data_IF_054528010154
#
_entry.id   IF_054528010154
#
_cell.length_a   1.000
_cell.length_b   1.000
_cell.length_c   1.000
_cell.angle_alpha   90.00
_cell.angle_beta   90.00
_cell.angle_gamma   90.00
#
_symmetry.space_group_name_H-M   'P 1'
#
loop_
_entity.id
_entity.type
_entity.pdbx_description
1 polymer ?
#
# COMPACT_ATOMS: atom_id res chain seq x y z
N UNK A 1 28.18 15.62 11.74
CA UNK A 1 26.77 14.10 11.80
C UNK A 1 25.83 15.32 10.66
N UNK A 2 25.94 15.32 9.60
CA UNK A 2 24.59 15.43 8.79
C UNK A 2 23.38 14.66 9.38
N UNK A 3 22.70 15.31 9.88
CA UNK A 3 21.41 14.50 10.30
C UNK A 3 20.19 14.22 9.30
N UNK A 4 19.94 13.22 8.49
CA UNK A 4 19.18 12.85 7.47
C UNK A 4 18.13 13.53 8.36
N UNK A 5 17.07 13.97 6.75
CA UNK A 5 15.79 14.42 7.89
C UNK A 5 15.15 13.54 7.81
N UNK A 6 14.10 13.60 8.89
CA UNK A 6 13.35 12.40 8.58
C UNK A 6 11.98 12.38 8.36
N UNK A 7 11.44 11.92 7.41
CA UNK A 7 10.02 12.43 6.76
C UNK A 7 8.95 11.00 6.73
N UNK A 8 8.00 11.89 7.22
CA UNK A 8 6.58 10.84 7.07
C UNK A 8 5.60 11.47 5.88
N UNK A 9 5.11 9.86 5.68
CA UNK A 9 4.00 9.91 4.60
C UNK A 9 3.18 9.38 5.05
N UNK A 10 1.87 9.38 4.74
CA UNK A 10 0.66 9.30 5.27
C UNK A 10 -0.30 8.92 4.41
N UNK A 11 -1.00 7.43 4.26
CA UNK A 11 -1.96 7.00 3.34
C UNK A 11 -3.82 7.62 3.82
N UNK A 12 -4.23 8.19 2.91
CA UNK A 12 -5.88 8.51 3.00
C UNK A 12 -6.41 7.11 4.08
N UNK A 13 -6.11 6.05 3.30
CA UNK A 13 -6.41 4.65 4.37
C UNK A 13 -6.84 4.68 5.45
N UNK A 14 -5.81 5.14 6.61
CA UNK A 14 -5.79 5.58 7.57
C UNK A 14 -7.32 6.22 8.03
N UNK A 15 -7.67 7.34 7.39
CA UNK A 15 -9.29 7.63 7.86
C UNK A 15 -10.17 6.93 7.67
N UNK A 16 -10.44 5.60 6.67
CA UNK A 16 -11.49 4.75 6.40
C UNK A 16 -11.39 3.79 7.20
N UNK A 17 -9.88 3.34 8.01
CA UNK A 17 -9.64 2.84 9.19
C UNK A 17 -10.77 3.19 10.30
N UNK A 18 -9.95 4.39 10.49
CA UNK A 18 -10.35 5.38 11.66
C UNK A 18 -12.38 5.66 11.57
N UNK A 19 -12.99 5.72 10.60
CA UNK A 19 -14.10 6.04 10.02
C UNK A 19 -14.87 4.23 11.14
N UNK A 20 -14.32 2.92 10.41
CA UNK A 20 -14.78 1.59 10.31
C UNK A 20 -14.49 1.55 12.25
N UNK A 21 -13.37 1.92 12.57
CA UNK A 21 -12.96 1.83 14.45
C UNK A 21 -13.87 2.17 15.03
N UNK A 22 -14.02 3.38 14.82
CA UNK A 22 -15.05 3.85 16.36
C UNK A 22 -16.40 4.41 15.45
N UNK A 23 -17.28 4.67 16.29
CA UNK A 23 -18.67 4.15 16.70
C UNK A 23 -19.32 5.84 15.81
N UNK A 24 -20.02 6.03 15.16
CA UNK A 24 -20.37 7.45 14.79
C UNK A 24 -20.55 7.94 15.79
N UNK A 25 -19.73 9.46 15.78
CA UNK A 25 -19.87 10.44 16.15
C UNK A 25 -20.26 11.77 15.48
N UNK A 26 -21.01 12.44 16.14
CA UNK A 26 -21.65 14.16 15.34
C UNK A 26 -21.13 15.08 16.36
N UNK A 27 -21.17 16.10 15.82
CA UNK A 27 -21.41 17.59 16.48
C UNK A 27 -22.53 18.17 16.66
N UNK A 28 -23.05 18.90 16.93
CA UNK A 28 -24.35 19.62 17.21
C UNK A 28 -25.23 20.17 16.04
N UNK A 29 -24.32 20.26 14.92
CA UNK A 29 -24.79 20.65 13.82
C UNK A 29 -24.69 19.72 12.84
N UNK A 30 -24.77 18.39 13.32
CA UNK A 30 -24.99 17.38 12.09
C UNK A 30 -24.11 16.50 11.50
N UNK A 31 -22.63 17.50 11.53
CA UNK A 31 -21.53 16.84 10.95
C UNK A 31 -20.78 15.18 11.65
N UNK A 32 -20.78 14.70 10.83
CA UNK A 32 -19.50 13.44 11.29
C UNK A 32 -18.05 13.77 11.37
N UNK A 33 -18.21 13.32 12.97
CA UNK A 33 -16.66 13.42 13.08
C UNK A 33 -15.81 12.63 13.56
N UNK A 34 -16.66 11.33 13.36
CA UNK A 34 -15.66 9.79 14.06
C UNK A 34 -14.00 9.62 13.27
N UNK A 35 -14.37 9.83 12.01
CA UNK A 35 -13.10 9.53 11.12
C UNK A 35 -11.73 10.40 11.30
N UNK A 36 -12.50 11.80 11.56
CA UNK A 36 -11.97 12.89 11.74
C UNK A 36 -10.67 12.73 12.82
N UNK A 37 -11.51 12.45 14.38
CA UNK A 37 -11.13 12.09 15.59
C UNK A 37 -9.93 11.15 15.50
N UNK A 38 -10.66 9.52 14.55
CA UNK A 38 -9.64 8.81 14.65
C UNK A 38 -8.06 8.76 13.60
N UNK A 39 -8.42 9.52 13.14
CA UNK A 39 -7.04 10.03 12.31
C UNK A 39 -6.46 10.75 12.84
N UNK A 40 -7.23 12.28 13.19
CA UNK A 40 -5.69 12.63 14.26
C UNK A 40 -5.44 12.25 15.44
N UNK A 41 -6.11 11.11 15.73
CA UNK A 41 -5.51 10.32 17.05
C UNK A 41 -4.58 9.73 16.82
N UNK A 42 -4.19 8.83 15.29
CA UNK A 42 -3.58 8.04 15.14
C UNK A 42 -1.99 8.92 14.75
N UNK A 43 -2.25 10.28 13.84
CA UNK A 43 -1.83 11.29 13.32
C UNK A 43 -0.76 11.61 14.35
N UNK A 44 -1.77 12.19 15.53
CA UNK A 44 -0.98 12.75 16.67
C UNK A 44 0.20 12.20 17.65
N UNK A 45 -0.11 10.57 18.14
CA UNK A 45 0.63 9.59 18.29
C UNK A 45 1.96 9.43 17.54
N UNK A 46 2.00 9.08 16.12
CA UNK A 46 2.97 8.81 15.28
C UNK A 46 4.10 10.23 15.01
N UNK A 47 3.07 11.84 15.11
CA UNK A 47 4.16 12.60 14.95
C UNK A 47 4.78 12.87 16.23
N UNK A 48 4.18 12.62 17.46
CA UNK A 48 5.20 13.17 18.79
C UNK A 48 5.96 12.14 18.74
N UNK A 49 5.60 10.51 18.47
CA UNK A 49 6.66 9.54 18.56
C UNK A 49 7.64 9.87 17.40
N UNK A 50 7.58 10.21 16.53
CA UNK A 50 8.76 10.35 15.02
C UNK A 50 9.58 11.11 15.71
N UNK A 51 9.01 12.49 15.47
CA UNK A 51 9.15 13.47 15.18
C UNK A 51 9.57 13.92 14.21
N UNK A 52 9.31 13.66 13.33
CA UNK A 52 9.36 14.51 11.73
C UNK A 52 9.68 15.34 11.33
N UNK A 53 10.74 15.72 10.30
CA UNK A 53 11.36 16.86 10.10
C UNK A 53 9.95 17.92 8.77
N UNK A 54 9.24 16.48 8.47
CA UNK A 54 8.61 16.83 7.47
C UNK A 54 7.26 15.89 7.16
N UNK A 55 6.00 16.01 6.76
CA UNK A 55 4.91 15.16 7.09
C UNK A 55 4.21 15.40 5.69
N UNK A 56 3.91 14.77 4.73
CA UNK A 56 2.74 14.77 3.96
C UNK A 56 1.96 13.77 4.11
N UNK A 57 0.39 14.18 3.33
CA UNK A 57 -0.71 12.92 3.98
C UNK A 57 -0.90 12.95 1.93
N UNK A 58 -0.84 11.75 1.47
CA UNK A 58 -1.78 11.28 -0.02
C UNK A 58 -2.82 11.07 0.06
N UNK A 59 -3.96 11.41 -0.64
CA UNK A 59 -5.32 11.53 -0.72
C UNK A 59 -5.28 10.82 -2.60
N UNK A 60 -6.23 9.71 -2.28
CA UNK A 60 -6.93 9.60 -3.83
C UNK A 60 -7.87 10.41 -4.51
N UNK A 61 -8.16 10.85 -5.69
CA UNK A 61 -8.86 11.59 -6.39
C UNK A 61 -10.08 10.68 -7.00
N UNK A 62 -11.30 11.21 -7.28
CA UNK A 62 -12.39 10.37 -7.88
C UNK A 62 -12.65 10.46 -9.31
N UNK A 63 -11.02 9.86 -9.64
CA UNK A 63 -11.02 9.99 -11.57
C UNK A 63 -10.12 8.17 -11.48
N UNK A 64 -11.09 7.90 -12.42
CA UNK A 64 -10.15 6.87 -13.12
C UNK A 64 -8.33 6.57 -13.23
N UNK A 65 -8.05 5.65 -12.63
CA UNK A 65 -6.48 5.73 -12.55
C UNK A 65 -5.89 4.90 -13.65
N UNK A 66 -4.48 5.30 -14.06
CA UNK A 66 -3.72 4.54 -15.87
C UNK A 66 -4.48 2.92 -15.97
N UNK A 67 -4.15 2.46 -14.12
CA UNK A 67 -4.87 0.79 -13.79
C UNK A 67 -5.86 1.17 -14.52
N UNK A 68 -7.44 1.34 -14.03
CA UNK A 68 -8.68 1.15 -14.34
C UNK A 68 -8.89 1.64 -15.90
N UNK A 69 -8.10 2.23 -16.61
CA UNK A 69 -8.17 2.92 -18.09
C UNK A 69 -7.60 1.50 -18.97
N UNK A 70 -6.86 0.88 -18.41
CA UNK A 70 -6.12 -0.52 -18.69
C UNK A 70 -6.84 -2.03 -18.60
N UNK A 71 -7.26 -1.53 -17.30
CA UNK A 71 -7.66 -3.08 -16.95
C UNK A 71 -9.46 -2.45 -16.20
N UNK A 72 -10.76 -2.75 -17.05
CA UNK A 72 -11.91 -2.29 -16.23
C UNK A 72 -11.94 -3.14 -14.86
N UNK A 73 -11.84 -4.14 -15.06
CA UNK A 73 -12.21 -5.47 -13.62
C UNK A 73 -11.59 -4.57 -12.63
N UNK A 74 -10.42 -4.01 -12.80
CA UNK A 74 -9.35 -3.74 -11.65
C UNK A 74 -10.17 -2.96 -10.50
N UNK A 75 -10.65 -3.20 -9.13
CA UNK A 75 -11.53 -2.68 -8.36
C UNK A 75 -12.91 -2.87 -8.61
N UNK A 76 -13.07 -3.27 -9.16
CA UNK A 76 -14.43 -3.43 -9.68
C UNK A 76 -15.36 -3.88 -8.54
N UNK A 77 -15.14 -4.68 -7.68
CA UNK A 77 -15.81 -5.16 -6.67
C UNK A 77 -15.61 -3.82 -5.17
N UNK A 78 -14.76 -2.96 -5.68
CA UNK A 78 -14.93 -2.28 -4.06
C UNK A 78 -16.10 -1.42 -4.03
N UNK A 79 -16.68 -1.24 -3.13
CA UNK A 79 -18.01 -0.13 -2.70
C UNK A 79 -17.26 1.23 -2.53
N UNK A 80 -18.05 2.60 -3.05
CA UNK A 80 -18.02 3.42 -2.58
C UNK A 80 -18.10 3.81 -1.56
N UNK A 81 -17.12 5.31 -1.28
CA UNK A 81 -17.68 5.91 -0.08
C UNK A 81 -18.51 6.18 0.48
N UNK A 82 -18.67 5.68 1.95
CA UNK A 82 -19.99 5.96 2.72
C UNK A 82 -19.75 7.32 2.34
N UNK A 83 -21.42 8.23 2.52
CA UNK A 83 -21.94 9.42 2.77
C UNK A 83 -21.19 10.35 3.96
N UNK A 84 -21.52 9.73 4.68
CA UNK A 84 -20.76 9.93 5.67
C UNK A 84 -19.00 10.00 6.59
N UNK A 85 -18.80 9.00 5.57
CA UNK A 85 -17.23 9.34 5.62
C UNK A 85 -16.97 10.89 4.48
N UNK A 86 -17.38 10.65 3.36
CA UNK A 86 -16.75 11.77 2.43
C UNK A 86 -17.35 12.86 2.66
N UNK A 87 -18.51 13.15 3.66
CA UNK A 87 -18.51 14.85 4.42
C UNK A 87 -17.38 15.37 4.92
N UNK A 88 -16.79 14.28 6.14
CA UNK A 88 -15.52 14.58 6.83
C UNK A 88 -14.07 14.50 5.77
N UNK A 89 -14.15 14.11 4.60
CA UNK A 89 -12.95 14.51 4.16
C UNK A 89 -12.66 16.22 3.89
N UNK A 90 -13.49 16.77 3.36
CA UNK A 90 -12.80 18.30 3.01
C UNK A 90 -12.57 19.07 4.99
N UNK A 91 -12.82 18.67 5.92
CA UNK A 91 -12.31 19.43 6.78
C UNK A 91 -11.30 18.82 7.65
N UNK A 92 -10.96 17.53 7.55
CA UNK A 92 -10.10 16.81 7.47
C UNK A 92 -8.65 17.55 6.70
N UNK A 93 -8.94 18.00 5.31
CA UNK A 93 -8.00 18.06 4.43
C UNK A 93 -7.63 20.02 5.06
N UNK A 94 -8.76 20.50 4.91
CA UNK A 94 -8.94 22.19 5.61
C UNK A 94 -7.77 21.69 7.34
N UNK A 95 -8.55 20.98 8.25
CA UNK A 95 -7.25 20.60 9.07
C UNK A 95 -5.69 20.66 9.29
N UNK A 96 -5.78 19.38 8.46
CA UNK A 96 -4.13 19.40 8.16
C UNK A 96 -3.52 20.63 7.20
N UNK A 97 -4.05 20.96 6.12
CA UNK A 97 -3.73 22.74 5.84
C UNK A 97 -3.41 23.32 7.03
N UNK A 98 -4.18 23.83 7.95
CA UNK A 98 -3.78 24.82 8.93
C UNK A 98 -2.70 24.22 9.88
N UNK A 99 -2.47 22.80 9.98
CA UNK A 99 -1.44 22.18 10.71
C UNK A 99 0.17 22.10 10.01
N UNK A 100 -0.04 23.01 8.38
CA UNK A 100 0.96 23.05 7.85
C UNK A 100 1.50 21.76 7.31
N UNK A 101 0.46 20.80 7.46
CA UNK A 101 0.95 19.21 6.57
C UNK A 101 0.79 19.40 5.09
N UNK A 102 1.65 18.91 4.69
CA UNK A 102 1.72 19.12 2.69
C UNK A 102 0.51 17.92 2.42
N UNK A 103 -0.82 17.96 1.56
CA UNK A 103 -1.55 17.83 1.13
C UNK A 103 -1.26 17.08 -0.24
N UNK A 104 -1.15 15.18 -0.46
CA UNK A 104 -0.83 15.47 -2.31
C UNK A 104 -1.79 14.87 -2.99
N UNK A 105 -2.06 14.82 -4.00
CA UNK A 105 -3.46 14.63 -4.81
C UNK A 105 -2.65 14.61 -6.05
N UNK A 106 -2.41 13.23 -6.96
CA UNK A 106 -1.99 13.52 -8.23
C UNK A 106 -3.49 12.59 -9.15
N UNK A 107 -4.19 13.10 -10.10
CA UNK A 107 -5.61 12.85 -10.75
C UNK A 107 -4.56 11.40 -11.52
N UNK A 108 -5.23 10.60 -11.84
CA UNK A 108 -4.87 9.17 -12.89
C UNK A 108 -3.75 8.23 -12.36
N UNK A 109 -4.07 8.51 -10.86
CA UNK A 109 -2.72 8.20 -10.33
C UNK A 109 -3.55 7.62 -8.57
N UNK A 110 -3.05 6.33 -8.03
CA UNK A 110 -3.56 6.41 -6.59
C UNK A 110 -2.56 6.98 -6.03
N UNK A 111 -3.05 7.38 -4.16
CA UNK A 111 -2.73 7.48 -3.28
C UNK A 111 -0.99 6.83 -2.86
N UNK A 112 -1.28 4.90 -3.33
CA UNK A 112 0.07 4.46 -3.05
C UNK A 112 1.48 5.10 -4.12
N UNK A 113 0.81 5.36 -5.52
CA UNK A 113 1.62 6.02 -6.70
C UNK A 113 2.48 7.18 -5.77
N UNK A 114 1.82 8.18 -5.24
CA UNK A 114 1.85 9.28 -4.42
C UNK A 114 2.70 9.22 -3.45
N UNK A 115 2.79 8.18 -2.62
CA UNK A 115 3.72 7.44 -1.72
C UNK A 115 4.83 6.80 -2.40
N UNK A 116 4.57 5.90 -3.09
CA UNK A 116 6.27 5.43 -3.69
C UNK A 116 7.07 6.95 -4.44
N UNK A 117 6.57 7.56 -5.51
CA UNK A 117 7.29 8.90 -5.52
C UNK A 117 7.27 9.37 -4.37
N UNK A 118 7.22 9.87 -3.33
CA UNK A 118 7.21 10.41 -2.46
C UNK A 118 8.84 10.16 -1.49
N UNK A 119 8.56 8.98 -1.38
CA UNK A 119 9.37 7.73 -0.45
C UNK A 119 10.89 8.19 -0.99
N UNK A 120 10.72 7.61 -2.44
CA UNK A 120 11.54 7.69 -3.63
C UNK A 120 12.37 8.66 -3.58
N UNK A 121 11.52 9.53 -4.19
CA UNK A 121 12.65 11.21 -3.97
C UNK A 121 12.87 11.89 -2.51
N UNK A 122 12.85 11.60 -1.54
CA UNK A 122 13.31 11.52 -0.03
C UNK A 122 14.49 11.04 -0.14
N UNK A 123 14.44 9.45 -0.59
CA UNK A 123 15.49 9.05 -0.77
C UNK A 123 16.80 9.19 -1.67
N UNK A 124 16.48 9.07 -2.86
CA UNK A 124 17.29 10.33 -3.96
C UNK A 124 18.23 11.08 -2.99
N UNK A 125 17.49 12.14 -1.71
CA UNK A 125 18.32 13.38 -1.20
C UNK A 125 19.26 12.42 -0.16
N UNK A 126 19.08 11.28 0.37
CA UNK A 126 19.57 10.71 1.24
C UNK A 126 19.34 10.85 2.73
N UNK A 127 17.45 11.10 2.31
CA UNK A 127 16.83 11.05 3.74
C UNK A 127 16.24 9.96 3.86
N UNK A 128 15.59 9.62 5.39
CA UNK A 128 14.78 8.48 5.58
C UNK A 128 13.40 9.21 5.38
N UNK A 129 12.75 7.78 5.30
CA UNK A 129 11.49 7.87 5.03
C UNK A 129 10.47 7.09 5.81
N UNK A 130 9.75 7.56 6.47
CA UNK A 130 8.45 6.72 6.92
C UNK A 130 6.84 6.57 6.61
N UNK A 131 6.73 5.45 6.08
CA UNK A 131 5.20 5.30 5.57
C UNK A 131 4.35 4.79 6.28
N UNK A 132 3.70 5.68 6.51
CA UNK A 132 2.44 5.21 7.20
C UNK A 132 1.10 4.83 6.67
N UNK A 133 0.81 3.28 7.07
CA UNK A 133 -0.49 2.78 5.91
C UNK A 133 -0.74 1.67 7.01
N UNK A 134 -1.69 1.17 6.38
CA UNK A 134 -2.81 0.06 6.90
C UNK A 134 -2.50 -0.83 5.83
N UNK A 135 -1.97 -0.51 5.19
CA UNK A 135 -2.07 -1.37 3.50
C UNK A 135 -0.71 -1.87 3.20
N UNK A 136 -0.85 -3.30 3.59
CA UNK A 136 0.37 -4.49 2.95
C UNK A 136 1.00 -4.70 1.75
N UNK A 137 0.11 -3.40 0.86
CA UNK A 137 0.77 -3.26 -0.65
C UNK A 137 2.33 -2.17 -0.49
N UNK A 138 1.69 -1.57 0.22
CA UNK A 138 3.22 -0.86 0.60
C UNK A 138 4.48 -1.09 1.04
N UNK A 139 4.60 -2.54 1.67
CA UNK A 139 5.28 -2.96 1.97
C UNK A 139 6.50 -3.31 0.59
N UNK A 140 6.04 -3.47 -0.49
CA UNK A 140 7.14 -2.97 -1.59
C UNK A 140 7.76 -1.95 -1.76
N UNK A 141 7.45 -1.07 -1.12
CA UNK A 141 8.13 0.28 -1.11
C UNK A 141 9.34 0.59 -0.06
N UNK A 142 9.69 -0.55 0.83
CA UNK A 142 10.47 -1.03 1.55
C UNK A 142 12.05 -0.86 0.90
N UNK A 143 12.88 -0.18 1.48
CA UNK A 143 14.25 0.41 0.95
C UNK A 143 14.80 0.33 2.32
N UNK A 144 16.72 0.58 1.99
CA UNK A 144 17.42 0.77 3.21
C UNK A 144 17.26 2.20 4.03
N UNK A 145 16.52 3.68 3.20
CA UNK A 145 15.90 4.38 3.77
C UNK A 145 14.45 4.50 4.05
N UNK A 146 13.69 3.70 3.69
CA UNK A 146 11.97 3.94 3.46
C UNK A 146 11.99 2.53 4.27
N UNK A 147 11.20 3.17 5.66
CA UNK A 147 9.99 1.92 6.70
C UNK A 147 9.21 2.40 6.01
N UNK A 148 8.37 1.02 6.08
CA UNK A 148 6.84 0.99 6.56
C UNK A 148 5.96 0.87 7.95
N UNK A 149 5.46 1.70 8.62
CA UNK A 149 4.71 1.67 9.74
C UNK A 149 3.74 1.05 9.51
N UNK A 150 3.05 -0.37 9.51
CA UNK A 150 2.13 -0.78 9.33
C UNK A 150 1.09 -0.71 10.21
N UNK A 151 0.08 0.27 10.80
CA UNK A 151 -1.14 0.40 11.47
C UNK A 151 -2.28 -0.53 11.68
N UNK A 152 -1.73 -1.03 12.88
CA UNK A 152 -3.15 -2.11 12.68
C UNK A 152 -3.88 -2.24 14.17
N UNK A 153 -4.71 -2.70 14.10
CA UNK A 153 -5.69 -2.61 15.17
C UNK A 153 -5.68 -3.06 16.91
N UNK A 154 -4.08 -3.79 16.58
CA UNK A 154 -3.41 -4.35 18.01
C UNK A 154 -2.52 -3.83 17.96
N UNK A 155 -1.17 -3.57 17.37
CA UNK A 155 -0.13 -2.81 17.36
C UNK A 155 0.29 -2.15 16.07
N UNK A 156 0.41 -1.26 16.10
CA UNK A 156 1.49 -0.74 14.64
C UNK A 156 3.40 -1.60 14.78
N UNK A 157 3.20 -1.62 13.62
CA UNK A 157 4.56 -2.31 12.94
C UNK A 157 5.68 -1.77 12.45
N UNK A 158 6.81 -1.47 12.54
CA UNK A 158 7.64 -1.49 11.52
C UNK A 158 8.05 -2.67 10.62
N UNK A 159 8.13 -2.52 9.96
CA UNK A 159 8.97 -3.13 8.40
C UNK A 159 10.00 -2.26 7.51
N UNK A 160 11.42 -3.21 8.51
CA UNK A 160 12.64 -2.74 7.71
C UNK A 160 12.91 -3.59 6.64
N UNK A 161 13.71 -3.83 5.74
CA UNK A 161 14.39 -4.44 4.65
C UNK A 161 14.21 -5.74 5.33
N UNK A 162 15.41 -5.30 6.63
CA UNK A 162 15.35 -7.15 7.56
C UNK A 162 14.27 -7.82 8.07
N UNK A 163 13.33 -6.99 9.07
CA UNK A 163 12.11 -7.64 9.58
C UNK A 163 11.32 -7.87 8.32
N UNK A 164 11.31 -7.63 7.28
CA UNK A 164 10.71 -7.92 5.93
C UNK A 164 11.20 -9.48 5.52
N UNK A 165 12.22 -9.67 5.42
CA UNK A 165 13.27 -10.90 4.88
C UNK A 165 12.93 -11.91 6.39
N UNK A 166 12.95 -11.49 7.44
CA UNK A 166 12.44 -12.36 8.68
C UNK A 166 11.12 -13.42 8.06
N UNK A 167 10.38 -12.31 8.08
CA UNK A 167 8.83 -12.83 7.71
C UNK A 167 8.51 -13.26 6.85
N UNK A 168 9.08 -13.10 5.61
CA UNK A 168 8.36 -13.04 3.72
C UNK A 168 9.96 -14.54 3.17
N UNK A 169 10.61 -14.06 3.72
CA UNK A 169 11.51 -14.83 2.87
C UNK A 169 12.55 -14.75 1.92
N UNK A 170 12.08 -13.21 1.18
CA UNK A 170 12.49 -12.55 0.27
C UNK A 170 12.67 -11.22 0.06
N UNK A 171 12.87 -10.28 -0.79
CA UNK A 171 13.10 -9.31 -0.42
C UNK A 171 11.67 -7.96 -0.83
N UNK A 172 11.49 -7.24 0.00
CA UNK A 172 10.18 -6.45 -0.03
C UNK A 172 9.28 -5.98 -1.58
N UNK A 173 10.33 -5.46 -2.69
CA UNK A 173 9.75 -5.22 -3.80
C UNK A 173 9.42 -6.67 -4.33
N UNK A 174 9.66 -7.75 -4.02
CA UNK A 174 8.91 -9.04 -4.68
C UNK A 174 7.67 -9.27 -3.98
N UNK A 175 7.25 -8.56 -3.32
CA UNK A 175 5.67 -8.47 -3.29
C UNK A 175 4.63 -8.42 -4.37
N UNK A 176 5.36 -7.66 -5.12
CA UNK A 176 4.46 -7.67 -6.49
C UNK A 176 4.85 -8.89 -7.30
N UNK A 177 5.54 -9.84 -7.03
CA UNK A 177 6.00 -11.19 -7.63
C UNK A 177 4.96 -11.98 -7.26
N UNK A 178 4.84 -11.83 -5.96
CA UNK A 178 3.80 -12.90 -4.81
C UNK A 178 2.37 -12.90 -5.16
N UNK A 179 2.45 -11.30 -5.40
CA UNK A 179 0.72 -11.06 -5.81
C UNK A 179 0.24 -11.25 -7.61
N UNK A 180 1.40 -11.20 -8.58
CA UNK A 180 1.29 -11.70 -9.79
C UNK A 180 0.96 -13.43 -9.84
N UNK A 181 1.76 -14.24 -9.14
CA UNK A 181 1.11 -15.26 -8.54
C UNK A 181 -0.03 -15.59 -8.18
N UNK A 182 -0.51 -15.10 -7.23
CA UNK A 182 -1.53 -15.88 -5.71
C UNK A 182 -2.92 -14.82 -6.57
N UNK A 183 -2.84 -13.75 -7.00
CA UNK A 183 -3.49 -12.62 -7.18
C UNK A 183 -3.93 -12.03 -5.59
N UNK A 184 -5.32 -10.72 -5.76
CA UNK A 184 -5.32 -10.03 -4.87
C UNK A 184 -7.44 -9.69 -4.76
N UNK A 185 -7.95 -10.49 -4.47
CA UNK A 185 -9.09 -10.36 -4.08
C UNK A 185 -9.60 -9.10 -3.82
N UNK A 186 -8.77 -8.35 -2.68
CA UNK A 186 -9.07 -7.18 -2.33
C UNK A 186 -9.48 -5.89 -3.47
N UNK A 187 -8.35 -6.06 -4.63
CA UNK A 187 -8.25 -5.05 -5.51
C UNK A 187 -8.67 -5.66 -7.26
N UNK A 188 -9.34 -6.88 -7.08
CA UNK A 188 -9.97 -8.03 -8.14
C UNK A 188 -8.82 -8.27 -9.53
N UNK A 189 -7.64 -8.86 -8.64
CA UNK A 189 -6.22 -8.74 -9.41
C UNK A 189 -6.06 -9.99 -9.29
N UNK A 190 -6.30 -10.83 -10.81
CA UNK A 190 -6.66 -12.41 -10.95
C UNK A 190 -5.61 -13.28 -10.28
N UNK A 191 -4.12 -12.99 -10.08
CA UNK A 191 -3.37 -14.22 -10.20
C UNK A 191 -3.10 -15.14 -11.49
N UNK A 192 -2.50 -16.13 -11.10
CA UNK A 192 -2.82 -17.54 -11.81
C UNK A 192 -3.71 -18.50 -11.33
N UNK A 193 -4.79 -18.81 -11.68
CA UNK A 193 -5.65 -19.53 -11.06
C UNK A 193 -5.39 -20.94 -10.70
N UNK A 194 -6.04 -21.02 -9.46
CA UNK A 194 -5.24 -22.32 -8.38
C UNK A 194 -3.59 -22.62 -7.98
N UNK A 195 -3.26 -21.05 -8.17
CA UNK A 195 -2.02 -21.10 -7.42
C UNK A 195 -2.13 -19.80 -6.26
N UNK A 196 -1.95 -20.86 -5.33
CA UNK A 196 -2.59 -19.93 -3.60
C UNK A 196 -1.25 -19.30 -3.44
N UNK A 197 -1.54 -18.80 -1.90
CA UNK A 197 -0.12 -17.96 -0.90
C UNK A 197 0.73 -18.82 -0.68
N UNK A 198 0.71 -20.48 -0.42
CA UNK A 198 1.61 -21.29 0.03
C UNK A 198 2.39 -21.36 -1.09
N UNK A 199 1.82 -21.65 -2.16
CA UNK A 199 2.79 -22.45 -3.92
C UNK A 199 3.75 -20.90 -4.17
N UNK A 200 3.14 -19.70 -4.16
CA UNK A 200 3.46 -18.64 -4.51
C UNK A 200 4.44 -18.11 -3.78
N UNK A 201 4.80 -18.25 -2.58
CA UNK A 201 5.67 -17.69 -1.60
C UNK A 201 6.69 -18.65 -1.37
N UNK A 202 6.37 -20.12 -1.89
CA UNK A 202 7.60 -21.12 -1.72
C UNK A 202 8.17 -20.68 -3.56
N UNK A 203 7.56 -20.44 -4.23
CA UNK A 203 8.36 -20.22 -5.40
C UNK A 203 8.75 -18.79 -5.55
N UNK A 204 8.36 -17.40 -5.14
CA UNK A 204 9.15 -16.19 -4.97
C UNK A 204 10.26 -16.78 -4.01
N UNK A 205 10.22 -17.45 -2.69
CA UNK A 205 11.61 -17.67 -2.18
C UNK A 205 12.50 -17.90 -2.69
N UNK A 206 12.20 -18.81 -4.12
CA UNK A 206 13.37 -20.18 -4.57
C UNK A 206 14.00 -18.99 -5.58
N UNK A 207 12.97 -18.40 -6.42
CA UNK A 207 13.05 -17.55 -7.71
C UNK A 207 13.15 -15.89 -7.74
N UNK A 208 12.71 -15.48 -6.54
CA UNK A 208 13.00 -13.86 -6.30
C UNK A 208 11.47 -13.52 -7.31
N UNK A 209 11.46 -13.59 -8.01
CA UNK A 209 10.75 -12.74 -9.27
C UNK A 209 10.02 -13.72 -10.40
N UNK A 210 8.69 -13.13 -10.67
CA UNK A 210 7.51 -14.22 -11.46
C UNK A 210 7.97 -14.34 -12.65
N UNK A 211 9.18 -13.24 -13.29
CA UNK A 211 10.04 -13.77 -14.83
C UNK A 211 11.06 -15.14 -14.54
N UNK A 212 11.75 -14.98 -13.19
CA UNK A 212 12.85 -16.00 -13.46
C UNK A 212 11.84 -17.46 -12.92
N UNK A 213 10.98 -17.37 -11.93
CA UNK A 213 9.69 -18.70 -12.22
C UNK A 213 9.33 -19.04 -13.37
N UNK A 214 8.67 -18.08 -14.60
CA UNK A 214 8.50 -18.79 -16.06
C UNK A 214 9.70 -19.57 -16.54
N UNK A 215 11.13 -18.20 -16.89
CA UNK A 215 12.46 -19.07 -17.24
C UNK A 215 12.55 -20.03 -16.84
N UNK A 216 12.50 -20.68 -15.83
CA UNK A 216 12.81 -22.19 -14.94
C UNK A 216 11.62 -23.15 -15.08
N UNK A 217 10.43 -22.57 -15.53
CA UNK A 217 9.14 -23.23 -15.22
C UNK A 217 9.52 -25.46 -14.97
N UNK A 218 10.26 -25.44 -15.96
CA UNK A 218 10.22 -27.02 -16.16
C UNK A 218 11.14 -27.83 -14.63
N UNK A 219 12.57 -26.59 -13.75
CA UNK A 219 12.74 -26.91 -12.49
C UNK A 219 12.44 -26.60 -11.51
N UNK A 220 10.96 -26.43 -11.54
CA UNK A 220 10.01 -25.58 -10.24
C UNK A 220 9.90 -27.35 -9.24
N UNK A 221 10.04 -27.17 -8.26
CA UNK A 221 9.99 -28.25 -7.15
C UNK A 221 8.44 -28.28 -6.74
N UNK A 222 7.61 -27.80 -7.87
CA UNK A 222 6.08 -27.95 -7.37
C UNK A 222 5.39 -28.84 -8.07
N UNK A 223 4.24 -29.32 -8.09
CA UNK A 223 3.56 -30.60 -8.97
C UNK A 223 3.29 -30.30 -10.18
N UNK A 224 3.36 -31.17 -10.73
CA UNK A 224 2.67 -31.52 -12.42
C UNK A 224 1.68 -30.23 -13.04
N UNK A 225 0.62 -30.49 -11.58
CA UNK A 225 -0.57 -29.93 -12.08
C UNK A 225 0.21 -28.26 -11.98
N UNK A 226 0.61 -27.88 -10.94
CA UNK A 226 1.29 -26.50 -10.96
C UNK A 226 1.59 -25.85 -11.92
N UNK A 227 2.42 -26.77 -12.25
CA UNK A 227 3.58 -26.41 -13.23
C UNK A 227 2.81 -25.58 -14.42
N UNK A 228 1.03 -27.02 -14.74
CA UNK A 228 0.42 -26.57 -16.33
C UNK A 228 -0.19 -25.27 -15.90
N UNK A 229 -0.49 -24.78 -14.48
CA UNK A 229 -1.58 -23.93 -14.17
C UNK A 229 -0.45 -22.54 -14.87
N UNK A 230 0.71 -22.75 -13.95
CA UNK A 230 1.54 -21.63 -14.24
C UNK A 230 1.67 -21.18 -16.09
N UNK A 231 2.08 -22.51 -16.71
CA UNK A 231 2.15 -22.08 -18.34
C UNK A 231 0.61 -21.55 -18.84
N UNK A 232 -0.11 -22.35 -18.19
CA UNK A 232 -1.59 -21.65 -18.50
C UNK A 232 -2.25 -19.97 -18.08
N UNK A 233 -1.63 -19.63 -17.49
CA UNK A 233 -1.67 -18.33 -16.74
C UNK A 233 -0.70 -17.06 -16.57
N UNK A 234 0.56 -17.30 -17.37
CA UNK A 234 1.44 -16.36 -17.84
C UNK A 234 0.99 -15.22 -17.87
N UNK A 235 -0.13 -14.83 -19.05
CA UNK A 235 -0.59 -13.70 -18.95
C UNK A 235 -1.10 -13.42 -17.99
N UNK A 236 -1.47 -13.61 -17.40
CA UNK A 236 -2.80 -13.32 -16.33
C UNK A 236 -1.58 -12.65 -15.34
N UNK A 237 -0.59 -13.92 -14.89
CA UNK A 237 0.46 -13.50 -14.29
C UNK A 237 1.02 -11.76 -14.41
N UNK A 238 1.58 -12.24 -15.75
CA UNK A 238 2.71 -10.41 -15.96
C UNK A 238 1.33 -9.23 -16.00
N UNK A 239 -0.27 -9.19 -16.43
CA UNK A 239 -1.02 -8.16 -16.10
C UNK A 239 -0.87 -8.29 -14.69
N UNK A 240 -1.41 -9.16 -14.01
CA UNK A 240 -1.38 -9.12 -12.14
C UNK A 240 0.20 -8.11 -11.41
N UNK A 241 1.13 -8.57 -12.45
CA UNK A 241 2.31 -7.81 -11.77
C UNK A 241 2.21 -6.42 -12.15
N UNK A 242 1.70 -6.65 -13.00
CA UNK A 242 1.51 -4.74 -13.39
C UNK A 242 0.60 -4.05 -12.85
N UNK A 243 -0.74 -5.17 -12.53
CA UNK A 243 -1.37 -3.91 -11.65
C UNK A 243 -1.05 -3.74 -9.98
N UNK A 244 -0.28 -5.17 -9.53
CA UNK A 244 -0.04 -4.88 -8.05
C UNK A 244 1.35 -4.19 -8.24
N UNK A 245 2.36 -3.84 -9.11
CA UNK A 245 3.04 -2.50 -8.94
C UNK A 245 2.81 -0.96 -8.98
N UNK A 246 3.59 -0.54 -7.67
CA UNK A 246 3.15 0.60 -7.26
C UNK A 246 4.63 1.38 -8.24
N UNK A 247 3.61 3.03 -9.10
CA UNK A 247 4.48 3.37 -9.77
C UNK A 247 5.18 4.57 -9.35
N UNK A 248 6.58 5.02 -9.37
CA UNK A 248 7.63 5.94 -8.45
C UNK A 248 7.38 7.28 -9.57
#
# INVERSE_FOLDING_TARGET
>A
GYSSAASDVYKRQIMNRAFYGIRLLSNHKGIYTNAIFGFMNIYLKHVTALQPDAIAVAFDVHTPTFRHQKVSSYKANRKGMPEELAMQMPYLKKLLTLLGVQIVECPGYEADDVLGTLAQAMEEQGNDCTILSGDRDTLQLITDHVTVRLVTNREDIDYTVQRFREEYGFYPISMIDLKALMGDASDNISGVSGIGPKTASTLIRSWGTVENVYDHIHQLNVSKMAIQKLIAGQESAMESKWLATIVK
#
